data_IF_361147301823
#
_entry.id   IF_361147301823
#
_cell.length_a   1.000
_cell.length_b   1.000
_cell.length_c   1.000
_cell.angle_alpha   90.00
_cell.angle_beta   90.00
_cell.angle_gamma   90.00
#
_symmetry.space_group_name_H-M   'P 1'
#
loop_
_entity.id
_entity.type
_entity.pdbx_description
1 polymer ?
#
# COMPACT_ATOMS: atom_id res chain seq x y z
N UNK A 1 18.62 -0.87 -14.30
CA UNK A 1 17.72 0.68 -13.50
C UNK A 1 17.81 1.24 -13.21
N UNK A 2 18.29 2.42 -12.73
CA UNK A 2 18.55 3.03 -12.20
C UNK A 2 17.56 3.71 -10.77
N UNK A 3 18.09 3.70 -9.08
CA UNK A 3 17.07 3.84 -8.20
C UNK A 3 17.76 5.31 -7.59
N UNK A 4 16.96 6.41 -7.63
CA UNK A 4 17.69 7.29 -6.64
C UNK A 4 16.33 8.39 -5.96
N UNK A 5 17.32 9.29 -5.54
CA UNK A 5 15.64 9.57 -4.22
C UNK A 5 14.74 9.97 -4.86
N UNK A 6 14.77 10.83 -5.82
CA UNK A 6 13.85 11.42 -7.07
C UNK A 6 12.91 10.19 -7.76
N UNK A 7 13.47 8.91 -8.23
CA UNK A 7 12.59 8.38 -8.32
C UNK A 7 11.49 7.10 -7.52
N UNK A 8 12.43 7.28 -6.30
CA UNK A 8 11.64 6.89 -4.72
C UNK A 8 10.13 7.59 -5.11
N UNK A 9 10.91 8.72 -4.58
CA UNK A 9 9.89 9.94 -4.13
C UNK A 9 8.77 9.88 -5.24
N UNK A 10 8.74 9.73 -6.68
CA UNK A 10 8.13 9.79 -7.65
C UNK A 10 6.87 7.99 -7.57
N UNK A 11 7.80 7.09 -7.14
CA UNK A 11 6.96 6.02 -6.84
C UNK A 11 6.02 6.13 -6.13
N UNK A 12 6.71 6.68 -4.65
CA UNK A 12 5.75 7.41 -3.22
C UNK A 12 4.22 7.98 -4.16
N UNK A 13 4.29 9.08 -4.58
CA UNK A 13 3.40 9.80 -5.57
C UNK A 13 2.19 9.15 -6.09
N UNK A 14 2.93 7.75 -6.45
CA UNK A 14 2.01 6.77 -7.37
C UNK A 14 1.26 6.16 -6.29
N UNK A 15 1.20 6.17 -5.36
CA UNK A 15 1.00 4.95 -4.65
C UNK A 15 0.05 5.67 -3.57
N UNK A 16 0.16 6.60 -3.55
CA UNK A 16 -0.70 7.38 -3.06
C UNK A 16 -1.92 8.08 -4.20
N UNK A 17 -1.96 8.25 -5.36
CA UNK A 17 -2.98 8.07 -6.38
C UNK A 17 -3.59 6.94 -6.42
N UNK A 18 -2.88 5.67 -5.75
CA UNK A 18 -3.43 4.14 -6.34
C UNK A 18 -4.69 4.23 -4.78
N UNK A 19 -3.98 4.98 -3.66
CA UNK A 19 -4.60 4.56 -2.27
C UNK A 19 -6.15 6.00 -2.50
N UNK A 20 -6.11 6.63 -2.96
CA UNK A 20 -6.98 7.89 -3.41
C UNK A 20 -8.06 7.15 -4.18
N UNK A 21 -7.43 6.11 -5.25
CA UNK A 21 -8.21 5.48 -6.73
C UNK A 21 -8.94 4.17 -5.63
N UNK A 22 -8.54 3.46 -5.06
CA UNK A 22 -8.88 2.30 -3.80
C UNK A 22 -9.67 2.86 -3.00
N UNK A 23 -9.65 4.05 -2.42
CA UNK A 23 -10.15 4.79 -0.94
C UNK A 23 -11.83 4.99 -1.60
N UNK A 24 -11.42 5.56 -3.13
CA UNK A 24 -12.50 6.24 -3.63
C UNK A 24 -13.61 5.27 -4.32
N UNK A 25 -13.03 3.81 -4.34
CA UNK A 25 -14.52 3.33 -4.40
C UNK A 25 -16.00 3.17 -3.82
N UNK A 26 -16.53 3.60 -4.37
CA UNK A 26 -18.12 3.53 -3.27
C UNK A 26 -18.68 1.91 -3.31
N UNK A 27 -18.89 1.83 -1.92
CA UNK A 27 -19.79 0.76 -2.04
C UNK A 27 -21.20 0.71 -1.91
N UNK A 28 -22.03 -0.06 -3.16
CA UNK A 28 -23.27 -0.06 -3.36
C UNK A 28 -24.16 0.35 -2.35
N UNK A 29 -24.99 1.14 -2.11
CA UNK A 29 -26.07 1.45 -0.88
C UNK A 29 -26.95 0.47 -1.01
N UNK A 30 -27.35 -0.72 0.14
CA UNK A 30 -27.88 -1.48 0.28
C UNK A 30 -29.22 -1.15 1.08
N UNK A 31 -29.86 0.34 1.08
CA UNK A 31 -30.82 0.69 2.04
C UNK A 31 -31.74 0.13 1.68
N UNK A 32 -32.39 0.25 0.19
CA UNK A 32 -34.12 -0.07 -0.44
C UNK A 32 -34.11 -1.48 -0.50
N UNK A 33 -32.73 -2.42 -0.37
CA UNK A 33 -32.81 -3.12 -0.82
C UNK A 33 -32.83 -4.84 1.04
N UNK A 34 -31.95 -4.05 1.93
CA UNK A 34 -32.49 -4.46 2.86
C UNK A 34 -34.24 -4.02 3.57
N UNK A 35 -34.63 -2.97 3.87
CA UNK A 35 -35.68 -2.71 3.90
C UNK A 35 -37.07 -3.56 3.31
N UNK A 36 -36.32 -3.93 1.88
CA UNK A 36 -37.70 -4.81 1.10
C UNK A 36 -37.84 -5.93 1.73
N UNK A 37 -36.15 -6.49 2.69
CA UNK A 37 -35.86 -7.81 2.54
C UNK A 37 -36.37 -7.77 4.07
N UNK A 38 -37.05 -7.14 5.22
CA UNK A 38 -36.92 -6.70 6.36
C UNK A 38 -37.83 -7.95 6.76
N UNK A 39 -37.56 -8.81 8.20
CA UNK A 39 -37.97 -9.42 8.64
C UNK A 39 -37.22 -11.35 7.93
N UNK A 40 -36.74 -11.03 6.97
CA UNK A 40 -35.57 -12.07 6.62
C UNK A 40 -34.21 -12.37 7.38
N UNK A 41 -33.69 -13.02 7.42
CA UNK A 41 -32.37 -13.39 7.78
C UNK A 41 -31.34 -12.49 6.62
N UNK A 42 -31.86 -12.56 5.49
CA UNK A 42 -31.08 -12.06 4.41
C UNK A 42 -30.41 -10.24 4.54
N UNK A 43 -31.51 -9.55 5.11
CA UNK A 43 -31.44 -8.37 5.16
C UNK A 43 -30.14 -7.83 6.13
N UNK A 44 -29.42 -8.66 7.13
CA UNK A 44 -28.51 -8.43 8.58
C UNK A 44 -27.35 -9.05 7.41
N UNK A 45 -27.66 -10.14 6.29
CA UNK A 45 -26.30 -10.59 5.45
C UNK A 45 -26.06 -9.28 4.64
N UNK A 46 -26.54 -8.75 4.36
CA UNK A 46 -26.32 -7.53 3.39
C UNK A 46 -25.49 -5.85 4.40
N UNK A 47 -25.97 -5.80 5.29
CA UNK A 47 -25.30 -4.77 5.81
C UNK A 47 -24.15 -5.12 6.10
N UNK A 48 -23.64 -6.56 6.61
CA UNK A 48 -22.90 -7.49 7.16
C UNK A 48 -21.95 -7.14 5.76
N UNK A 49 -22.22 -7.26 4.77
CA UNK A 49 -21.75 -7.43 3.59
C UNK A 49 -21.13 -6.09 3.16
N UNK A 50 -21.83 -5.29 2.95
CA UNK A 50 -21.27 -4.02 2.55
C UNK A 50 -20.54 -3.29 3.73
N UNK A 51 -20.48 -3.36 5.22
CA UNK A 51 -19.56 -2.65 6.11
C UNK A 51 -18.10 -3.58 5.81
N UNK A 52 -18.37 -4.95 5.52
CA UNK A 52 -16.73 -6.13 5.22
C UNK A 52 -16.15 -5.20 4.04
N UNK A 53 -16.81 -4.97 2.96
CA UNK A 53 -16.09 -4.45 1.58
C UNK A 53 -15.89 -3.07 2.24
N UNK A 54 -16.51 -2.60 2.75
CA UNK A 54 -15.94 -0.81 3.35
C UNK A 54 -14.97 -0.98 3.74
N UNK A 55 -14.50 -2.09 4.74
CA UNK A 55 -13.51 -1.88 5.54
C UNK A 55 -12.26 -2.32 4.79
N UNK A 56 -12.59 -3.55 3.70
CA UNK A 56 -11.70 -3.81 3.06
C UNK A 56 -10.81 -2.84 2.43
N UNK A 57 -11.75 -2.59 1.37
CA UNK A 57 -11.21 -1.11 0.59
C UNK A 57 -10.21 -0.10 1.35
N UNK A 58 -11.07 0.01 2.45
CA UNK A 58 -10.52 1.16 3.47
C UNK A 58 -8.80 0.31 3.34
N UNK A 59 -8.71 -0.76 4.24
CA UNK A 59 -7.56 -1.45 4.13
C UNK A 59 -6.22 -2.13 3.17
N UNK A 60 -6.99 -1.87 2.04
CA UNK A 60 -6.45 -2.21 0.97
C UNK A 60 -5.62 -0.62 0.66
N UNK A 61 -6.56 0.96 0.34
CA UNK A 61 -5.86 1.99 0.57
C UNK A 61 -5.09 2.46 1.49
N UNK A 62 -4.95 1.71 2.55
CA UNK A 62 -3.68 2.23 4.21
C UNK A 62 -2.67 1.14 3.50
N UNK A 63 -2.96 0.11 3.03
CA UNK A 63 -1.57 -0.41 2.81
C UNK A 63 -1.00 0.47 1.32
N UNK A 64 -1.65 0.58 0.46
CA UNK A 64 -0.41 1.49 -0.55
C UNK A 64 -0.18 3.15 0.13
N UNK A 65 -0.74 4.01 1.34
CA UNK A 65 -0.08 4.52 2.01
C UNK A 65 0.95 4.32 2.52
N UNK A 66 1.24 2.91 3.25
CA UNK A 66 2.17 2.58 4.28
C UNK A 66 3.49 2.00 3.27
N UNK A 67 2.84 1.43 1.75
CA UNK A 67 4.16 1.60 0.81
C UNK A 67 4.89 3.13 0.68
N UNK A 68 4.35 3.86 0.30
CA UNK A 68 4.42 5.14 -0.03
C UNK A 68 5.17 5.58 1.22
N UNK A 69 5.16 5.42 2.48
CA UNK A 69 5.63 5.96 3.39
C UNK A 69 7.42 5.29 3.32
N UNK A 70 7.27 4.04 2.90
CA UNK A 70 8.93 3.30 2.93
C UNK A 70 9.60 3.86 1.85
N UNK A 71 9.14 4.17 0.77
CA UNK A 71 9.30 4.47 -0.21
C UNK A 71 10.05 5.63 0.15
N UNK A 72 9.61 6.72 0.78
CA UNK A 72 9.89 8.16 1.43
C UNK A 72 11.26 7.94 2.33
N UNK A 73 11.05 7.24 3.31
CA UNK A 73 12.28 6.95 4.69
C UNK A 73 13.12 5.86 3.29
N UNK A 74 12.95 5.42 2.60
CA UNK A 74 14.13 5.03 1.86
C UNK A 74 14.99 5.40 1.33
N UNK A 75 14.01 7.00 0.19
CA UNK A 75 14.99 8.03 -0.07
C UNK A 75 15.58 9.24 0.99
N UNK A 76 14.78 9.59 2.29
CA UNK A 76 15.93 10.00 3.01
C UNK A 76 16.62 9.14 3.62
N UNK A 77 16.53 8.29 4.17
CA UNK A 77 17.89 7.08 4.20
C UNK A 77 18.84 7.43 3.15
N UNK A 78 18.57 7.28 2.07
CA UNK A 78 19.76 7.01 1.23
C UNK A 78 20.31 8.73 1.09
N UNK A 79 19.39 9.68 1.09
CA UNK A 79 20.34 11.15 0.93
C UNK A 79 21.24 11.22 2.17
N UNK A 80 20.42 10.54 3.50
CA UNK A 80 21.42 10.63 4.77
C UNK A 80 23.15 10.06 4.13
N UNK A 81 22.70 8.92 4.08
CA UNK A 81 24.14 7.77 4.01
C UNK A 81 25.11 8.55 3.02
N UNK A 82 24.55 9.08 1.77
CA UNK A 82 25.37 9.75 0.34
C UNK A 82 25.74 10.94 1.33
N UNK A 83 25.46 11.78 2.38
CA UNK A 83 25.99 12.86 3.05
C UNK A 83 27.20 12.48 3.71
N UNK A 84 27.02 11.25 4.52
CA UNK A 84 27.84 11.10 5.63
C UNK A 84 28.92 10.16 5.07
N UNK A 85 28.83 9.29 4.18
CA UNK A 85 30.49 8.99 3.25
C UNK A 85 31.05 9.69 3.23
N UNK A 86 32.00 9.66 2.85
CA UNK A 86 33.38 10.22 2.44
C UNK A 86 32.73 10.87 0.65
N UNK A 87 33.38 11.53 0.31
CA UNK A 87 32.83 11.58 -1.43
C UNK A 87 33.49 10.56 -2.06
N UNK A 88 33.38 9.98 -3.01
CA UNK A 88 33.54 8.81 -3.88
C UNK A 88 33.83 7.55 -3.06
N UNK A 89 33.28 7.79 -1.97
CA UNK A 89 33.91 5.91 -1.17
C UNK A 89 32.28 5.06 -1.82
N UNK A 90 30.96 5.53 -2.16
CA UNK A 90 30.04 4.85 -2.61
C UNK A 90 30.06 5.35 -3.94
N UNK A 91 30.26 4.92 -4.90
CA UNK A 91 30.33 4.92 -6.59
C UNK A 91 29.05 4.54 -7.26
N UNK A 92 28.14 5.44 -7.87
CA UNK A 92 27.03 4.83 -8.82
C UNK A 92 28.04 3.39 -9.42
N UNK A 93 27.10 2.41 -9.59
CA UNK A 93 25.47 2.39 -9.37
C UNK A 93 25.66 1.13 -8.53
N UNK A 94 26.29 1.41 -7.51
CA UNK A 94 26.63 0.25 -5.90
C UNK A 94 24.93 0.61 -5.27
N UNK A 95 24.88 1.82 -5.32
CA UNK A 95 24.06 1.97 -3.86
C UNK A 95 22.54 2.03 -4.79
N UNK A 96 22.27 2.56 -6.03
CA UNK A 96 21.20 1.87 -6.69
C UNK A 96 20.83 0.63 -6.64
N UNK A 97 21.82 -0.26 -6.88
CA UNK A 97 21.41 -1.82 -7.22
C UNK A 97 21.41 -2.21 -5.31
N UNK A 98 21.52 -2.02 -5.11
CA UNK A 98 21.35 -2.47 -3.27
C UNK A 98 20.62 -1.88 -3.12
N UNK A 99 19.68 -0.94 -2.98
CA UNK A 99 17.85 -0.22 -2.69
C UNK A 99 17.10 -0.88 -3.54
N UNK A 100 17.47 -1.32 -4.84
CA UNK A 100 16.83 -2.08 -6.34
C UNK A 100 16.19 -3.40 -5.49
N UNK A 101 17.60 -4.10 -4.88
CA UNK A 101 17.51 -5.12 -4.33
C UNK A 101 16.45 -5.40 -3.23
N UNK A 102 17.28 -4.18 -2.44
CA UNK A 102 16.15 -4.44 -0.92
C UNK A 102 14.71 -4.61 -1.33
N UNK A 103 14.13 -3.37 -2.01
CA UNK A 103 13.17 -2.65 -2.33
C UNK A 103 12.52 -4.21 -3.42
N UNK A 104 12.93 -4.70 -3.73
CA UNK A 104 12.64 -6.34 -4.49
C UNK A 104 11.99 -7.31 -3.23
N UNK A 105 12.96 -7.89 -2.89
CA UNK A 105 13.06 -8.54 -1.45
C UNK A 105 11.96 -7.78 -0.38
N UNK A 106 11.70 -6.43 -0.07
CA UNK A 106 10.58 -6.28 0.70
C UNK A 106 9.26 -6.73 -0.12
N UNK A 107 8.96 -6.63 -1.27
CA UNK A 107 7.69 -6.65 -2.31
C UNK A 107 7.33 -8.05 -2.59
N UNK A 108 8.53 -8.99 -2.16
CA UNK A 108 8.64 -10.59 -2.19
C UNK A 108 8.48 -11.18 -0.66
N UNK A 109 8.43 -10.26 0.52
CA UNK A 109 7.99 -10.61 1.53
C UNK A 109 6.39 -11.08 1.46
N UNK A 110 6.62 -12.25 2.10
CA UNK A 110 5.14 -13.15 2.21
C UNK A 110 4.25 -12.47 3.32
N UNK A 111 3.23 -11.54 2.66
CA UNK A 111 2.36 -11.87 3.73
C UNK A 111 1.91 -12.40 5.00
N UNK A 112 2.27 -12.59 5.17
CA UNK A 112 1.55 -13.59 6.40
C UNK A 112 0.36 -13.30 6.97
N UNK A 113 -0.88 -13.75 5.96
CA UNK A 113 -1.84 -13.86 5.99
C UNK A 113 -2.34 -15.11 6.84
N UNK A 114 -3.05 -15.09 8.19
CA UNK A 114 -3.05 -16.17 8.94
C UNK A 114 -4.48 -16.58 7.94
N UNK A 115 -3.90 -17.85 7.33
CA UNK A 115 -5.09 -18.52 6.81
C UNK A 115 -5.82 -19.38 8.19
N UNK A 116 -7.21 -18.56 8.41
CA UNK A 116 -8.41 -18.77 8.79
C UNK A 116 -8.44 -20.52 8.63
N UNK A 117 -7.86 -21.50 9.08
CA UNK A 117 -8.57 -22.64 8.61
C UNK A 117 -10.18 -22.72 8.89
N UNK A 118 -10.85 -22.85 8.14
CA UNK A 118 -12.59 -23.10 7.96
C UNK A 118 -12.43 -24.64 8.21
#
# INVERSE_FOLDING_TARGET
MKVTPNELRGGANRLDDEKTTVSGIAVPDHSSAASGLAGFASASKLYRAHDTVSAALQVSGDRFGQMGSLLRETATTFEFVSSTLAPGAVKEPWMSTHVAEGLTAMGDMPTTVPRLRT
#
